data_IF_308392256368
#
_entry.id   IF_308392256368
#
_cell.length_a   1.000
_cell.length_b   1.000
_cell.length_c   1.000
_cell.angle_alpha   90.00
_cell.angle_beta   90.00
_cell.angle_gamma   90.00
#
_symmetry.space_group_name_H-M   'P 1'
#
loop_
_entity.id
_entity.type
_entity.pdbx_description
1 polymer ?
#
# COMPACT_ATOMS: atom_id res chain seq x y z
N UNK A 1 -10.26 -15.08 -6.47
CA UNK A 1 -9.62 -13.96 -6.08
C UNK A 1 -8.98 -14.60 -4.67
N UNK A 2 -7.75 -15.29 -4.72
CA UNK A 2 -6.77 -15.41 -2.59
C UNK A 2 -6.72 -13.89 -2.78
N UNK A 3 -6.78 -13.80 -1.49
CA UNK A 3 -5.76 -12.87 -0.59
C UNK A 3 -4.89 -13.95 0.82
N UNK A 4 -3.58 -13.72 0.49
CA UNK A 4 -2.60 -14.01 1.21
C UNK A 4 -1.40 -13.34 1.65
N UNK A 5 -1.24 -13.37 2.67
CA UNK A 5 0.46 -12.56 3.11
C UNK A 5 1.37 -13.21 2.10
N UNK A 6 2.32 -12.71 1.53
CA UNK A 6 3.26 -12.25 0.24
C UNK A 6 4.30 -13.39 1.18
N UNK A 7 5.06 -13.94 0.20
CA UNK A 7 6.55 -14.95 0.66
C UNK A 7 7.69 -14.33 -0.42
N UNK A 8 8.62 -15.03 0.52
CA UNK A 8 9.84 -14.36 -0.46
C UNK A 8 10.26 -15.21 -2.18
N UNK A 9 9.09 -16.15 -2.46
CA UNK A 9 9.33 -17.36 -3.36
C UNK A 9 8.74 -16.02 -4.61
N UNK A 10 7.58 -15.55 -4.13
CA UNK A 10 6.92 -14.12 -4.77
C UNK A 10 7.69 -13.07 -5.35
N UNK A 11 8.67 -12.98 -4.87
CA UNK A 11 9.53 -12.08 -5.09
C UNK A 11 9.92 -11.72 -6.59
N UNK A 12 9.81 -12.42 -7.40
CA UNK A 12 9.85 -12.45 -9.12
C UNK A 12 8.74 -12.05 -9.31
N UNK A 13 7.60 -12.43 -8.98
CA UNK A 13 6.23 -12.03 -9.70
C UNK A 13 5.89 -10.35 -9.36
N UNK A 14 5.93 -10.19 -7.56
CA UNK A 14 5.81 -9.08 -6.98
C UNK A 14 6.54 -7.76 -7.94
N UNK A 15 7.95 -7.53 -8.40
CA UNK A 15 8.94 -7.30 -9.16
C UNK A 15 8.07 -7.05 -10.55
N UNK A 16 7.82 -8.47 -11.48
CA UNK A 16 7.04 -7.91 -12.30
C UNK A 16 5.56 -6.92 -12.10
N UNK A 17 4.68 -7.85 -11.81
CA UNK A 17 3.49 -6.67 -11.19
C UNK A 17 4.05 -5.07 -10.83
N UNK A 18 4.92 -5.08 -9.82
CA UNK A 18 5.15 -3.56 -9.54
C UNK A 18 5.51 -2.84 -10.75
N UNK A 19 6.82 -3.26 -11.71
CA UNK A 19 6.48 -2.79 -13.12
C UNK A 19 5.91 -2.34 -13.93
N UNK A 20 4.87 -3.44 -13.53
CA UNK A 20 3.84 -3.35 -14.98
C UNK A 20 3.11 -2.15 -13.99
N UNK A 21 2.40 -2.22 -12.86
CA UNK A 21 1.54 -1.18 -12.33
C UNK A 21 2.84 0.39 -12.53
N UNK A 22 4.11 0.67 -12.77
CA UNK A 22 4.63 1.80 -13.57
C UNK A 22 4.40 1.95 -14.61
N UNK A 23 4.20 1.04 -15.44
CA UNK A 23 3.85 1.33 -16.73
C UNK A 23 2.46 1.51 -17.20
N UNK A 24 1.34 0.98 -16.11
CA UNK A 24 0.06 1.45 -16.51
C UNK A 24 -0.62 2.59 -15.83
N UNK A 25 0.08 3.02 -14.92
CA UNK A 25 -0.43 5.06 -14.28
C UNK A 25 1.03 5.44 -13.91
N UNK A 26 0.89 6.46 -14.02
CA UNK A 26 1.72 7.73 -13.67
C UNK A 26 1.37 8.22 -12.04
N UNK A 27 0.56 7.58 -11.40
CA UNK A 27 -0.23 7.57 -10.17
C UNK A 27 0.92 6.94 -8.65
N UNK A 28 1.90 5.74 -9.50
CA UNK A 28 2.69 5.12 -8.21
C UNK A 28 4.32 6.40 -8.41
N UNK A 29 4.97 5.86 -6.82
CA UNK A 29 6.01 6.74 -6.62
C UNK A 29 7.23 6.67 -8.14
N UNK A 30 7.41 5.51 -8.45
CA UNK A 30 8.41 5.56 -9.62
C UNK A 30 7.80 5.49 -11.26
N UNK A 31 8.96 6.19 -11.75
CA UNK A 31 8.68 6.52 -13.63
C UNK A 31 8.73 5.06 -13.99
N UNK A 32 8.12 4.84 -15.11
CA UNK A 32 9.37 3.56 -15.90
C UNK A 32 10.48 3.59 -16.15
N UNK A 33 10.83 2.31 -15.76
CA UNK A 33 12.31 1.85 -15.77
C UNK A 33 12.87 2.70 -14.88
N UNK A 34 12.77 3.37 -13.87
CA UNK A 34 13.61 3.47 -12.73
C UNK A 34 13.39 2.06 -11.56
N UNK A 35 12.11 1.11 -11.54
CA UNK A 35 12.05 -0.01 -10.66
C UNK A 35 13.36 -0.89 -11.21
N UNK A 36 14.35 -1.39 -10.24
CA UNK A 36 14.97 -2.25 -11.08
C UNK A 36 14.36 -3.70 -10.91
N UNK A 37 14.80 -4.69 -12.11
CA UNK A 37 14.53 -5.94 -12.05
C UNK A 37 15.17 -6.85 -11.05
N UNK A 38 15.19 -6.75 -9.51
CA UNK A 38 16.28 -7.59 -9.15
C UNK A 38 15.24 -8.22 -8.00
N UNK A 39 14.84 -9.59 -8.25
CA UNK A 39 13.97 -10.66 -7.58
C UNK A 39 14.71 -11.26 -6.44
N UNK A 40 15.95 -10.57 -6.15
CA UNK A 40 16.83 -11.09 -5.01
C UNK A 40 16.95 -10.27 -3.73
N UNK A 41 16.75 -9.14 -4.43
CA UNK A 41 17.00 -7.69 -3.42
C UNK A 41 15.17 -7.80 -3.21
N UNK A 42 14.44 -7.90 -3.55
CA UNK A 42 13.03 -8.06 -3.23
C UNK A 42 12.46 -8.89 -2.49
N UNK A 43 12.76 -10.11 -2.41
CA UNK A 43 13.14 -11.62 -1.62
C UNK A 43 13.62 -10.86 -0.33
N UNK A 44 14.72 -9.86 -0.13
CA UNK A 44 15.22 -9.99 1.21
C UNK A 44 14.69 -8.92 1.77
N UNK A 45 13.90 -7.32 0.87
CA UNK A 45 12.88 -6.75 1.39
C UNK A 45 11.61 -7.48 2.61
N UNK A 46 11.34 -8.22 1.13
CA UNK A 46 10.19 -9.37 1.75
C UNK A 46 10.10 -9.74 3.14
N UNK A 47 11.22 -10.93 3.32
CA UNK A 47 11.76 -11.23 4.82
C UNK A 47 12.34 -10.20 6.04
N UNK A 48 12.42 -9.15 5.49
CA UNK A 48 12.99 -7.65 6.58
C UNK A 48 11.62 -7.34 6.74
N UNK A 49 10.44 -7.17 5.94
CA UNK A 49 9.48 -6.40 6.48
C UNK A 49 8.32 -7.51 7.11
N UNK A 50 8.36 -8.68 6.77
CA UNK A 50 7.80 -9.76 7.29
C UNK A 50 8.37 -9.81 8.73
N UNK A 51 9.80 -10.16 9.15
CA UNK A 51 10.31 -10.05 10.19
C UNK A 51 10.39 -9.16 11.13
N UNK A 52 9.76 -7.68 10.21
CA UNK A 52 9.48 -6.52 11.62
C UNK A 52 8.16 -6.61 11.66
N UNK A 53 6.83 -7.38 11.22
CA UNK A 53 5.77 -7.31 11.43
C UNK A 53 5.28 -6.63 10.89
N UNK A 54 5.66 -6.13 9.61
CA UNK A 54 4.92 -5.46 8.48
C UNK A 54 3.94 -6.15 8.09
N UNK A 55 2.68 -5.37 7.97
CA UNK A 55 1.61 -6.23 6.89
C UNK A 55 2.12 -6.39 5.38
N UNK A 56 1.93 -7.21 4.58
CA UNK A 56 2.10 -7.07 3.45
C UNK A 56 1.64 -8.62 3.00
N UNK A 57 0.19 -7.89 2.18
CA UNK A 57 -0.56 -9.08 1.75
C UNK A 57 -0.83 -8.61 0.09
N UNK A 58 -1.20 -9.96 -0.79
CA UNK A 58 -0.98 -10.00 -2.16
C UNK A 58 -2.52 -10.73 -2.43
N UNK A 59 -3.10 -9.96 -3.46
CA UNK A 59 -4.90 -10.35 -4.04
C UNK A 59 -3.97 -11.26 -5.33
N UNK A 60 -4.45 -12.53 -5.58
CA UNK A 60 -4.26 -13.26 -6.81
C UNK A 60 -5.52 -13.84 -7.66
N UNK A 61 -5.55 -14.09 -8.90
CA UNK A 61 -6.49 -14.91 -9.54
C UNK A 61 -5.25 -15.94 -10.59
N UNK A 62 -5.65 -16.84 -10.13
CA UNK A 62 -4.87 -17.86 -10.37
C UNK A 62 -3.05 -17.62 -10.46
N UNK A 63 -3.07 -18.03 -10.98
CA UNK A 63 -1.29 -17.25 -11.33
C UNK A 63 -0.62 -16.19 -11.50
N UNK A 64 -1.49 -14.99 -11.58
CA UNK A 64 -1.06 -13.85 -11.61
C UNK A 64 -1.54 -13.04 -10.47
N UNK A 65 -0.85 -12.12 -10.05
CA UNK A 65 -0.90 -11.19 -8.78
C UNK A 65 -1.74 -10.04 -9.73
N UNK A 66 -2.59 -10.09 -8.97
CA UNK A 66 -3.59 -8.69 -9.36
C UNK A 66 -3.21 -6.96 -8.38
N UNK A 67 -2.65 -7.14 -7.44
CA UNK A 67 -2.39 -6.12 -6.73
C UNK A 67 -1.40 -6.73 -5.13
N UNK A 68 -1.02 -5.68 -4.55
CA UNK A 68 -0.53 -5.50 -2.87
C UNK A 68 -1.13 -4.80 -2.18
N UNK A 69 -1.08 -4.65 -0.86
CA UNK A 69 -1.25 -4.15 0.17
C UNK A 69 -0.34 -4.52 1.12
N UNK A 70 0.84 -3.15 1.54
CA UNK A 70 1.38 -3.31 2.58
C UNK A 70 1.73 -1.58 3.27
N UNK A 71 1.61 -1.95 4.75
CA UNK A 71 1.48 -1.38 5.56
C UNK A 71 2.93 -1.65 6.57
N UNK A 72 4.04 -0.11 6.47
CA UNK A 72 5.16 -0.46 7.38
C UNK A 72 5.14 0.17 8.86
N UNK A 73 5.11 -0.39 9.65
CA UNK A 73 5.25 -0.01 10.79
C UNK A 73 6.28 1.04 11.24
N UNK A 74 5.91 2.11 11.85
CA UNK A 74 7.01 3.06 12.52
C UNK A 74 8.32 2.26 13.50
N UNK A 75 9.44 2.45 13.05
CA UNK A 75 10.96 1.64 13.81
C UNK A 75 10.77 2.02 14.99
N UNK A 76 10.41 3.46 15.30
CA UNK A 76 11.19 4.10 16.56
C UNK A 76 9.82 3.34 17.85
N UNK A 77 10.15 3.80 19.05
CA UNK A 77 9.35 3.85 20.06
C UNK A 77 7.81 4.43 19.74
N UNK A 78 8.29 5.69 19.66
CA UNK A 78 7.34 6.96 19.50
C UNK A 78 6.36 6.95 17.97
N UNK A 79 6.54 5.96 17.56
CA UNK A 79 5.54 6.02 16.01
C UNK A 79 5.40 4.60 16.10
N UNK A 80 5.55 4.00 16.67
CA UNK A 80 5.32 2.10 16.51
C UNK A 80 4.04 1.73 16.78
N UNK A 81 3.24 2.79 17.09
CA UNK A 81 2.00 2.18 16.97
C UNK A 81 0.77 2.96 15.85
N UNK A 82 1.80 3.72 14.54
CA UNK A 82 1.14 3.69 13.02
C UNK A 82 1.99 3.21 12.18
N UNK A 83 1.07 2.81 10.82
CA UNK A 83 1.80 2.21 9.95
C UNK A 83 1.24 2.83 8.49
N UNK A 84 2.59 3.35 7.90
CA UNK A 84 2.22 3.59 6.33
C UNK A 84 1.98 2.55 5.17
N UNK A 85 1.12 3.16 4.73
CA UNK A 85 0.36 2.35 4.05
C UNK A 85 0.62 2.52 2.34
N UNK A 86 0.80 1.50 1.19
CA UNK A 86 0.86 1.73 0.13
C UNK A 86 -0.34 0.44 -0.67
N UNK A 87 -0.57 0.76 -1.53
CA UNK A 87 -1.08 -0.34 -2.44
C UNK A 87 -1.50 -0.26 -3.96
N UNK A 88 -1.27 -1.13 -4.00
CA UNK A 88 -1.52 -0.99 -6.08
C UNK A 88 -2.22 -2.46 -6.48
N UNK A 89 -3.35 -1.83 -7.90
CA UNK A 89 -3.95 -2.60 -8.05
C UNK A 89 -3.77 -2.46 -9.37
N UNK A 90 -3.26 -3.75 -10.58
CA UNK A 90 -3.19 -3.71 -11.97
C UNK A 90 -4.49 -3.00 -12.44
N UNK A 91 -4.65 -2.39 -13.68
CA UNK A 91 -5.43 -2.01 -14.50
C UNK A 91 -6.76 -3.27 -14.56
N UNK A 92 -6.31 -4.00 -15.37
CA UNK A 92 -7.21 -5.12 -15.68
C UNK A 92 -8.30 -5.51 -14.47
N UNK A 93 -7.93 -5.10 -13.11
CA UNK A 93 -8.24 -5.70 -11.65
C UNK A 93 -8.67 -4.56 -10.99
N UNK A 94 -9.17 -3.62 -11.69
CA UNK A 94 -9.49 -2.78 -10.83
C UNK A 94 -11.11 -2.12 -10.89
N UNK A 95 -11.94 -1.49 -10.04
CA UNK A 95 -13.56 -1.79 -9.92
C UNK A 95 -13.94 -3.29 -9.44
N UNK A 96 -13.13 -4.37 -9.05
CA UNK A 96 -13.91 -5.41 -8.62
C UNK A 96 -13.74 -5.52 -7.22
N UNK A 97 -13.39 -4.58 -6.22
CA UNK A 97 -13.50 -4.77 -5.15
C UNK A 97 -12.07 -4.80 -4.38
N UNK A 98 -11.30 -5.24 -5.00
CA UNK A 98 -10.01 -6.09 -4.07
C UNK A 98 -9.48 -5.06 -3.07
N UNK A 99 -9.41 -3.68 -3.20
CA UNK A 99 -9.04 -2.58 -2.98
C UNK A 99 -9.61 -2.78 -0.95
N UNK A 100 -11.17 -2.97 -1.15
CA UNK A 100 -11.76 -2.73 -0.40
C UNK A 100 -11.78 -4.15 0.42
N UNK A 101 -11.59 -5.34 0.02
CA UNK A 101 -11.04 -6.55 0.50
C UNK A 101 -9.58 -6.11 1.44
N UNK A 102 -8.95 -5.74 0.98
CA UNK A 102 -6.88 -5.86 1.14
C UNK A 102 -7.22 -4.62 2.56
N UNK A 103 -8.15 -3.77 1.97
CA UNK A 103 -8.64 -2.81 3.66
C UNK A 103 -9.36 -3.51 4.86
N UNK A 104 -9.99 -4.10 4.40
CA UNK A 104 -10.60 -5.21 5.83
C UNK A 104 -9.65 -5.89 6.21
N UNK A 105 -8.79 -6.67 5.55
CA UNK A 105 -7.54 -7.32 5.97
C UNK A 105 -6.34 -6.42 6.91
N UNK A 106 -6.06 -5.28 6.66
CA UNK A 106 -5.18 -4.09 7.15
C UNK A 106 -6.23 -4.09 8.37
N UNK A 107 -7.52 -3.39 8.27
CA UNK A 107 -7.85 -3.51 9.68
C UNK A 107 -7.71 -4.13 10.85
N UNK A 108 -8.17 -5.56 10.29
CA UNK A 108 -8.01 -6.57 11.53
C UNK A 108 -6.75 -6.79 12.00
N UNK A 109 -5.33 -6.85 10.49
CA UNK A 109 -3.92 -6.89 11.26
C UNK A 109 -3.79 -5.83 11.86
N UNK A 110 -4.02 -4.22 11.81
CA UNK A 110 -3.99 -3.19 12.92
C UNK A 110 -4.50 -3.23 14.40
N UNK A 111 -6.00 -3.59 14.52
CA UNK A 111 -6.42 -4.36 15.89
C UNK A 111 -5.35 -5.33 16.21
N UNK A 112 -4.79 -6.38 16.01
CA UNK A 112 -4.12 -7.36 16.07
C UNK A 112 -2.69 -7.01 16.52
N UNK A 113 -1.67 -5.71 15.89
CA UNK A 113 -0.73 -5.26 16.12
C UNK A 113 -1.04 -3.98 17.10
N UNK A 114 -2.05 -3.56 17.53
CA UNK A 114 -2.31 -2.56 18.40
C UNK A 114 -1.68 -1.35 17.54
N UNK A 115 -1.77 -1.06 16.34
CA UNK A 115 -1.72 -0.11 15.37
C UNK A 115 -2.90 0.93 15.63
N UNK A 116 -2.65 1.90 16.30
CA UNK A 116 -3.90 3.08 16.41
C UNK A 116 -3.99 3.53 15.62
N UNK A 117 -2.99 4.31 14.29
CA UNK A 117 -3.33 5.15 13.38
C UNK A 117 -2.75 4.87 11.56
N UNK A 118 -3.48 4.31 11.21
CA UNK A 118 -2.55 4.19 9.22
C UNK A 118 -2.68 5.61 8.35
N UNK A 119 -1.57 5.83 8.22
CA UNK A 119 -1.54 6.63 7.01
C UNK A 119 -0.95 6.81 5.70
N UNK A 120 -1.45 7.71 4.85
CA UNK A 120 -0.91 7.48 3.22
C UNK A 120 -1.32 8.58 2.97
N UNK A 121 0.07 8.78 1.72
CA UNK A 121 0.13 9.70 0.53
C UNK A 121 -0.81 9.73 -0.10
N UNK A 122 -1.65 10.48 -1.12
CA UNK A 122 -1.97 10.09 -2.13
C UNK A 122 -2.21 11.13 -3.45
N UNK A 123 -1.68 11.76 -4.96
CA UNK A 123 -2.17 12.84 -5.25
C UNK A 123 -3.65 12.66 -5.55
N UNK A 124 -3.96 14.16 -5.26
CA UNK A 124 -4.74 14.60 -5.78
C UNK A 124 -5.99 14.63 -6.45
N UNK A 125 -5.01 14.09 -7.91
CA UNK A 125 -5.76 13.58 -9.20
C UNK A 125 -6.11 12.43 -9.23
N UNK A 126 -6.08 11.42 -8.25
CA UNK A 126 -6.16 10.16 -8.37
C UNK A 126 -7.31 9.89 -7.39
N UNK A 127 -8.51 10.39 -8.45
CA UNK A 127 -9.81 10.41 -7.43
C UNK A 127 -10.36 9.15 -7.24
N UNK A 128 -10.31 8.21 -7.99
CA UNK A 128 -10.41 6.40 -7.46
C UNK A 128 -9.65 5.94 -6.37
N UNK A 129 -8.56 6.21 -6.08
CA UNK A 129 -7.62 5.54 -4.48
C UNK A 129 -8.19 6.94 -3.79
N UNK A 130 -8.50 7.95 -3.89
CA UNK A 130 -8.91 9.05 -2.72
C UNK A 130 -10.18 8.15 -2.26
N UNK A 131 -11.05 8.15 -3.29
CA UNK A 131 -12.36 7.63 -2.97
C UNK A 131 -12.57 6.53 -2.43
N UNK A 132 -11.15 5.32 -2.56
CA UNK A 132 -11.39 4.31 -2.16
C UNK A 132 -10.88 4.14 -0.85
N UNK A 133 -9.95 5.11 -0.35
CA UNK A 133 -9.52 5.73 1.47
C UNK A 133 -10.57 6.16 1.93
N UNK A 134 -11.18 6.87 1.75
CA UNK A 134 -12.14 7.98 2.40
C UNK A 134 -13.45 6.74 2.54
N UNK A 135 -13.49 5.89 1.75
CA UNK A 135 -14.77 4.55 1.85
C UNK A 135 -14.06 3.67 3.12
N UNK A 136 -12.97 3.68 3.24
CA UNK A 136 -12.20 3.10 4.29
C UNK A 136 -12.05 3.05 5.05
N UNK A 137 -12.65 4.58 5.63
CA UNK A 137 -12.54 5.45 7.03
C UNK A 137 -10.90 6.43 7.04
N UNK A 138 -10.24 6.75 6.45
CA UNK A 138 -9.77 7.72 5.94
C UNK A 138 -10.20 9.20 6.22
N UNK A 139 -9.44 9.78 6.37
CA UNK A 139 -9.88 11.32 6.10
C UNK A 139 -8.79 12.16 5.92
N UNK A 140 -8.99 13.06 5.09
CA UNK A 140 -8.10 14.35 4.58
C UNK A 140 -7.29 15.03 5.43
N UNK A 141 -6.10 14.81 6.18
CA UNK A 141 -5.40 16.04 7.21
C UNK A 141 -4.50 17.40 6.67
N UNK A 142 -4.34 17.24 5.50
CA UNK A 142 -3.96 18.00 5.01
C UNK A 142 -3.15 17.78 3.44
N UNK A 143 -3.05 18.78 2.67
CA UNK A 143 -2.54 19.07 1.04
C UNK A 143 -0.63 19.56 1.74
N UNK A 144 -0.22 18.51 0.75
CA UNK A 144 1.14 18.62 0.43
C UNK A 144 1.22 19.03 -1.21
N UNK A 145 1.83 20.18 -0.60
CA UNK A 145 2.06 20.79 -2.10
C UNK A 145 3.11 20.84 -2.97
N UNK A 146 3.01 20.75 -4.36
CA UNK A 146 4.62 20.63 -5.47
C UNK A 146 5.14 18.99 -4.49
N UNK A 147 4.53 18.14 -3.82
CA UNK A 147 4.85 17.15 -3.48
C UNK A 147 5.88 16.08 -4.65
N UNK A 148 5.30 15.93 -6.04
CA UNK A 148 5.81 15.07 -7.12
C UNK A 148 6.25 15.75 -8.09
N UNK A 149 6.67 15.54 -8.99
CA UNK A 149 6.63 15.90 -10.35
C UNK A 149 6.62 15.35 -11.38
N UNK A 150 5.48 14.98 -12.50
CA UNK A 150 5.61 14.26 -13.06
C UNK A 150 5.22 15.19 -14.02
N UNK A 151 5.84 14.04 -15.46
CA UNK A 151 5.61 14.81 -16.45
C UNK A 151 6.19 16.26 -16.89
N UNK A 152 7.40 17.03 -15.80
CA UNK A 152 7.74 18.23 -16.05
C UNK A 152 6.35 18.94 -15.43
N UNK A 153 5.39 18.63 -14.60
CA UNK A 153 4.90 20.07 -13.96
C UNK A 153 4.64 18.94 -12.37
N UNK A 154 4.27 20.24 -11.53
CA UNK A 154 4.47 19.87 -10.17
C UNK A 154 3.06 19.10 -9.90
N UNK A 155 3.11 18.12 -8.94
CA UNK A 155 1.40 17.76 -8.44
C UNK A 155 1.60 17.68 -6.86
N UNK A 156 0.31 17.92 -6.35
CA UNK A 156 0.13 17.91 -5.00
C UNK A 156 -0.50 16.60 -4.39
N UNK A 157 0.04 16.22 -3.02
CA UNK A 157 -0.76 14.95 -2.38
C UNK A 157 -1.44 15.19 -1.49
N UNK A 158 -2.40 14.76 -0.92
CA UNK A 158 -3.26 14.32 0.19
C UNK A 158 -2.76 13.80 1.23
N UNK A 159 -2.03 14.29 2.53
CA UNK A 159 -1.95 13.15 3.91
C UNK A 159 -3.47 12.54 3.97
N UNK A 160 -3.35 12.08 3.99
CA UNK A 160 -4.60 10.91 5.03
C UNK A 160 -4.15 10.27 6.12
N UNK A 161 -5.27 9.76 6.94
CA UNK A 161 -4.84 8.87 7.69
C UNK A 161 -6.17 8.74 8.35
N UNK A 162 -5.96 7.27 9.01
CA UNK A 162 -7.16 6.62 9.57
C UNK A 162 -7.30 5.82 11.35
N UNK A 163 -7.83 6.73 12.02
CA UNK A 163 -7.67 6.42 13.46
C UNK A 163 -8.35 4.97 13.50
N UNK A 164 -7.60 3.35 14.18
CA UNK A 164 -8.20 2.21 14.32
C UNK A 164 -8.62 2.49 16.21
N UNK A 165 -9.24 2.04 16.07
CA UNK A 165 -10.16 1.93 17.65
C UNK A 165 -9.76 0.89 18.45
N UNK A 166 -8.85 0.96 19.35
CA UNK A 166 -8.59 0.21 20.62
C UNK A 166 -9.72 -0.20 21.29
N UNK A 167 -9.77 -2.01 21.37
CA UNK A 167 -10.66 -2.24 22.63
C UNK A 167 -10.35 -2.04 23.83
N UNK A 168 -10.53 -0.55 24.53
CA UNK A 168 -10.45 -0.28 25.82
C UNK A 168 -10.96 -1.78 26.36
N UNK A 169 -9.34 -2.78 26.78
CA UNK A 169 -9.56 -3.70 27.87
C UNK A 169 -10.88 -3.70 28.65
N UNK A 170 -11.74 -5.09 28.97
CA UNK A 170 -12.56 -4.92 29.84
C UNK A 170 -11.70 -5.52 30.93
#
# INVERSE_FOLDING_TARGET
MEYRQIRPEDAREYVEMMRSLDLETDMMMLEPGERKNDPEAAAAMIRESLAAGDFFVIAREGESMAGVLTAERGRCRRIRHAAYVVVGIRAGYRGRGIGTEMFKRLDAWAVSQEITRLELTVRKENKAAVHLYEKSGFVIEGLRKNSMRVGGAYADEYYMAKFIPQNEGA
#
